data_IF_928650347811
#
_entry.id   IF_928650347811
#
_cell.length_a   1.000
_cell.length_b   1.000
_cell.length_c   1.000
_cell.angle_alpha   90.00
_cell.angle_beta   90.00
_cell.angle_gamma   90.00
#
_symmetry.space_group_name_H-M   'P 1'
#
loop_
_entity.id
_entity.type
_entity.pdbx_description
1 polymer ?
#
# COMPACT_ATOMS: atom_id res chain seq x y z
N UNK A 1 8.21 -16.89 -5.83
CA UNK A 1 7.12 -16.12 -6.15
C UNK A 1 7.92 -15.11 -7.08
N UNK A 2 6.82 -15.43 -8.36
CA UNK A 2 6.96 -14.24 -9.82
C UNK A 2 8.50 -13.52 -9.73
N UNK A 3 9.25 -13.96 -10.90
CA UNK A 3 10.29 -13.66 -11.73
C UNK A 3 9.89 -12.52 -12.49
N UNK A 4 8.14 -11.90 -12.64
CA UNK A 4 7.68 -11.20 -13.91
C UNK A 4 8.04 -9.93 -13.71
N UNK A 5 7.78 -9.35 -12.52
CA UNK A 5 8.06 -7.74 -12.44
C UNK A 5 9.08 -7.46 -11.48
N UNK A 6 10.34 -7.36 -11.85
CA UNK A 6 11.50 -7.08 -11.38
C UNK A 6 12.01 -5.32 -12.29
N UNK A 7 12.85 -4.77 -12.13
CA UNK A 7 13.43 -3.14 -12.49
C UNK A 7 12.75 -2.20 -13.03
N UNK A 8 12.92 -0.87 -12.93
CA UNK A 8 12.53 0.66 -13.44
C UNK A 8 13.24 0.77 -13.91
N UNK A 9 13.59 -0.06 -15.20
CA UNK A 9 14.01 0.98 -16.48
C UNK A 9 12.54 2.17 -17.29
N UNK A 10 13.47 3.06 -17.91
CA UNK A 10 12.92 3.26 -18.67
C UNK A 10 12.24 2.72 -19.89
N UNK A 11 11.15 3.00 -20.35
CA UNK A 11 10.47 2.27 -21.01
C UNK A 11 9.32 0.94 -20.67
N UNK A 12 9.21 1.10 -19.86
CA UNK A 12 8.02 0.45 -18.69
C UNK A 12 6.42 1.10 -18.93
N UNK A 13 5.49 0.36 -19.27
CA UNK A 13 4.12 1.10 -19.38
C UNK A 13 3.67 1.09 -18.33
N UNK A 14 4.06 0.40 -16.83
CA UNK A 14 3.90 0.05 -15.64
C UNK A 14 4.88 -0.07 -14.22
N UNK A 15 4.51 0.58 -13.54
CA UNK A 15 5.17 1.01 -11.85
C UNK A 15 4.80 0.12 -11.00
N UNK A 16 5.79 -0.76 -10.38
CA UNK A 16 4.93 -1.89 -9.52
C UNK A 16 6.23 -0.84 -8.08
N UNK A 17 4.85 -1.27 -7.24
CA UNK A 17 5.27 -0.26 -5.71
C UNK A 17 4.53 -1.58 -4.97
N UNK A 18 5.42 -2.05 -3.92
CA UNK A 18 4.85 -2.91 -2.83
C UNK A 18 4.17 -1.76 -1.49
N UNK A 19 3.16 -2.52 -0.96
CA UNK A 19 2.85 -1.84 0.13
C UNK A 19 3.84 -1.74 1.11
N UNK A 20 4.73 -2.34 1.50
CA UNK A 20 5.61 -2.29 2.66
C UNK A 20 6.37 -1.40 2.27
N UNK A 21 6.83 -0.86 0.89
CA UNK A 21 7.73 0.58 0.70
C UNK A 21 6.87 1.34 0.98
N UNK A 22 5.74 1.34 0.62
CA UNK A 22 5.11 2.69 0.94
C UNK A 22 4.73 3.07 2.14
N UNK A 23 4.78 2.30 2.96
CA UNK A 23 5.15 2.20 4.42
C UNK A 23 6.23 2.81 5.25
N UNK A 24 7.63 2.18 3.74
CA UNK A 24 8.90 2.68 5.14
C UNK A 24 9.14 3.61 4.31
N UNK A 25 9.15 4.16 3.29
CA UNK A 25 9.55 5.55 2.47
C UNK A 25 8.68 5.99 1.78
N UNK A 26 7.25 6.82 2.11
CA UNK A 26 6.34 6.84 1.06
C UNK A 26 6.92 7.94 0.28
N UNK A 27 7.65 9.48 0.56
CA UNK A 27 8.29 10.21 0.10
C UNK A 27 9.16 9.87 -1.29
N UNK A 28 10.23 8.61 -1.10
CA UNK A 28 10.93 8.11 -2.59
C UNK A 28 9.83 7.52 -3.29
N UNK A 29 8.42 6.71 -2.78
CA UNK A 29 7.79 6.26 -3.39
C UNK A 29 6.89 7.25 -4.33
N UNK A 30 6.87 8.28 -4.04
CA UNK A 30 6.12 9.37 -4.53
C UNK A 30 7.05 10.08 -5.11
N UNK A 31 8.39 10.66 -5.38
CA UNK A 31 9.63 10.38 -6.23
C UNK A 31 9.64 9.79 -7.15
N UNK A 32 9.34 8.17 -7.28
CA UNK A 32 9.10 7.10 -7.76
C UNK A 32 8.45 7.40 -9.23
N UNK A 33 7.10 7.80 -8.47
CA UNK A 33 5.84 7.78 -9.18
C UNK A 33 5.94 9.13 -9.79
N UNK A 34 5.99 10.31 -9.64
CA UNK A 34 6.32 11.72 -9.91
C UNK A 34 7.18 11.25 -11.33
N UNK A 35 8.70 10.86 -11.27
CA UNK A 35 9.51 10.77 -12.54
C UNK A 35 8.65 9.41 -13.45
N UNK A 36 7.84 8.40 -12.90
CA UNK A 36 7.13 7.28 -13.76
C UNK A 36 5.93 8.12 -14.57
N UNK A 37 5.30 9.30 -14.31
CA UNK A 37 4.28 9.96 -14.68
C UNK A 37 4.75 11.21 -15.75
N UNK A 38 6.02 11.55 -15.35
CA UNK A 38 6.59 12.65 -15.94
C UNK A 38 6.11 13.96 -15.24
N UNK A 39 5.76 13.69 -14.27
CA UNK A 39 4.90 14.87 -13.20
C UNK A 39 6.05 15.71 -12.63
N UNK A 40 5.77 17.14 -12.97
CA UNK A 40 6.09 17.97 -12.35
C UNK A 40 6.29 18.44 -10.97
N UNK A 41 6.81 17.62 -10.14
CA UNK A 41 6.06 17.74 -8.85
C UNK A 41 7.91 18.11 -8.23
N UNK A 42 8.05 18.54 -7.18
CA UNK A 42 9.05 19.49 -6.23
C UNK A 42 8.99 18.80 -4.65
N UNK A 43 10.32 18.82 -4.23
CA UNK A 43 10.52 16.97 -3.04
C UNK A 43 9.57 18.22 -1.97
N UNK A 44 9.43 19.58 -2.26
CA UNK A 44 8.87 20.44 -1.20
C UNK A 44 7.14 19.92 -1.17
N UNK A 45 6.96 20.32 -2.49
CA UNK A 45 5.22 19.91 -2.66
C UNK A 45 5.15 18.83 -2.50
N UNK A 46 5.91 17.08 -2.52
CA UNK A 46 5.97 15.96 -1.68
C UNK A 46 5.77 16.29 -0.38
N UNK A 47 6.72 16.78 0.24
CA UNK A 47 6.70 16.80 1.52
C UNK A 47 5.46 17.73 2.17
N UNK A 48 4.56 18.73 1.77
CA UNK A 48 3.53 19.18 1.97
C UNK A 48 2.49 18.60 2.17
N UNK A 49 2.07 17.65 0.74
CA UNK A 49 1.49 16.58 0.57
C UNK A 49 1.68 15.48 1.41
N UNK A 50 2.28 14.66 2.30
CA UNK A 50 2.67 13.82 2.95
C UNK A 50 1.76 13.66 4.35
N UNK A 51 1.13 14.73 4.61
CA UNK A 51 0.00 14.45 5.86
C UNK A 51 -1.24 13.85 5.51
N UNK A 52 -1.28 14.33 4.20
CA UNK A 52 -2.79 14.20 3.64
C UNK A 52 -3.26 12.24 3.04
N UNK A 53 -1.60 12.04 3.13
CA UNK A 53 -1.69 10.46 2.46
C UNK A 53 -1.95 9.87 3.42
N UNK A 54 -1.70 10.47 4.71
CA UNK A 54 -1.55 9.38 6.38
C UNK A 54 -2.94 8.24 6.33
N UNK A 55 -2.40 7.22 6.94
CA UNK A 55 -3.59 6.74 7.49
C UNK A 55 -4.56 7.11 8.33
N UNK A 56 -3.65 8.36 9.00
CA UNK A 56 -4.45 8.92 10.35
C UNK A 56 -5.44 9.60 9.62
N UNK A 57 -5.06 10.28 8.54
CA UNK A 57 -5.69 11.48 7.62
C UNK A 57 -6.89 10.91 6.98
N UNK A 58 -6.85 10.09 6.50
CA UNK A 58 -7.53 9.22 5.75
C UNK A 58 -8.67 8.67 6.95
N UNK A 59 -8.37 8.22 7.42
CA UNK A 59 -9.28 7.26 8.51
C UNK A 59 -10.42 8.71 9.24
N UNK A 60 -9.79 9.76 9.38
CA UNK A 60 -10.16 11.10 10.32
C UNK A 60 -11.56 11.14 8.91
N UNK A 61 -11.20 11.35 7.70
CA UNK A 61 -11.79 11.91 6.70
C UNK A 61 -12.92 10.82 5.70
N UNK A 62 -13.43 9.76 6.46
CA UNK A 62 -13.70 8.49 6.11
C UNK A 62 -14.80 8.48 5.27
N UNK A 63 -15.73 9.60 4.82
CA UNK A 63 -16.71 9.54 3.66
C UNK A 63 -16.10 10.25 2.76
N UNK A 64 -14.84 10.98 2.42
CA UNK A 64 -14.17 10.86 1.38
C UNK A 64 -13.68 10.25 0.93
N UNK A 65 -12.89 9.10 1.87
CA UNK A 65 -12.15 7.91 1.25
C UNK A 65 -12.57 6.49 1.05
N UNK A 66 -13.61 6.05 1.74
CA UNK A 66 -14.92 5.04 1.51
C UNK A 66 -15.49 5.10 0.19
N UNK A 67 -16.38 3.91 -0.37
CA UNK A 67 -16.94 3.90 -1.47
C UNK A 67 -18.71 4.20 -0.79
N UNK A 68 -19.39 5.25 -1.43
CA UNK A 68 -20.62 5.73 -0.92
C UNK A 68 -21.55 4.20 -1.40
N UNK A 69 -21.10 3.25 -2.36
CA UNK A 69 -22.26 2.74 -2.56
C UNK A 69 -22.15 1.30 -2.12
N UNK A 70 -21.38 1.27 -1.13
CA UNK A 70 -21.48 -0.18 -0.14
C UNK A 70 -21.79 0.47 1.11
N UNK A 71 -22.56 -0.46 1.80
CA UNK A 71 -23.51 -0.55 3.09
C UNK A 71 -22.47 -1.36 3.49
N UNK A 72 -21.70 -1.23 4.47
CA UNK A 72 -21.02 -2.14 5.62
C UNK A 72 -21.95 -2.58 6.81
N UNK A 73 -21.50 -3.97 6.77
CA UNK A 73 -22.31 -4.88 8.13
C UNK A 73 -21.42 -5.01 8.99
N UNK A 74 -21.90 -5.77 10.18
CA UNK A 74 -20.80 -6.13 11.19
C UNK A 74 -19.80 -5.33 11.52
N UNK A 75 -19.73 -4.11 11.87
CA UNK A 75 -18.72 -2.92 11.75
C UNK A 75 -17.47 -2.90 10.81
N UNK A 76 -17.75 -3.50 9.77
CA UNK A 76 -16.49 -3.34 8.78
C UNK A 76 -16.33 -2.10 8.51
N UNK A 77 -15.12 -1.87 8.46
CA UNK A 77 -14.38 -0.59 8.30
C UNK A 77 -13.81 -0.75 7.27
N UNK A 78 -13.63 -0.16 5.85
CA UNK A 78 -13.12 0.31 4.39
C UNK A 78 -11.37 0.44 5.03
N UNK A 79 -11.23 1.61 5.89
CA UNK A 79 -9.93 1.83 6.11
C UNK A 79 -9.93 0.93 7.79
N UNK A 80 -8.85 0.14 8.05
CA UNK A 80 -9.49 -1.06 9.02
C UNK A 80 -7.75 -0.58 9.81
N UNK A 81 -7.00 -0.75 9.47
CA UNK A 81 -5.62 -0.57 10.92
C UNK A 81 -4.32 0.32 9.51
N UNK A 82 -4.00 0.20 8.83
CA UNK A 82 -3.00 1.07 7.67
C UNK A 82 -1.56 0.12 8.08
N UNK A 83 -1.37 -1.22 8.58
CA UNK A 83 -0.37 -1.67 9.17
C UNK A 83 0.12 -3.05 7.86
N UNK A 84 1.49 -3.36 7.89
CA UNK A 84 2.03 -4.46 7.38
C UNK A 84 1.80 -5.67 8.34
N UNK A 85 2.21 -6.74 8.15
CA UNK A 85 2.09 -7.57 9.15
C UNK A 85 0.46 -8.06 10.49
N UNK A 86 -0.20 -7.31 9.87
CA UNK A 86 -2.03 -7.56 10.74
C UNK A 86 -1.92 -8.78 10.53
N UNK A 87 -1.58 -9.54 9.67
CA UNK A 87 -2.25 -11.67 9.33
C UNK A 87 -1.87 -11.91 10.39
N UNK A 88 -0.41 -11.69 11.16
CA UNK A 88 -0.03 -12.53 12.54
C UNK A 88 -0.77 -11.96 13.53
N UNK A 89 -1.86 -11.39 13.61
CA UNK A 89 -2.92 -11.15 14.38
C UNK A 89 -3.84 -11.95 14.41
N UNK A 90 -4.54 -12.50 13.28
CA UNK A 90 -5.67 -13.40 12.96
C UNK A 90 -5.50 -14.65 12.38
N UNK A 91 -4.26 -14.82 12.04
CA UNK A 91 -4.17 -16.34 11.73
C UNK A 91 -3.39 -17.39 13.11
N UNK A 92 -4.00 -18.11 13.24
CA UNK A 92 -3.52 -19.01 13.80
C UNK A 92 -2.45 -19.58 13.67
N UNK A 93 -1.65 -20.58 14.50
CA UNK A 93 -0.09 -20.74 14.07
C UNK A 93 -0.48 -22.35 13.16
N UNK A 94 -1.24 -23.06 13.18
CA UNK A 94 -2.15 -23.78 12.18
C UNK A 94 -1.51 -23.68 10.90
N UNK A 95 -2.29 -22.42 10.36
CA UNK A 95 -2.60 -21.34 9.76
C UNK A 95 -1.65 -21.14 9.20
N UNK A 96 -0.90 -20.35 9.98
CA UNK A 96 0.71 -19.56 9.44
C UNK A 96 1.87 -20.86 8.78
N UNK A 97 1.56 -21.85 10.15
CA UNK A 97 2.75 -23.23 9.36
C UNK A 97 1.79 -23.73 8.00
N UNK A 98 0.91 -23.79 7.58
CA UNK A 98 0.33 -24.29 6.25
C UNK A 98 0.87 -23.48 5.52
N UNK A 99 0.51 -22.13 5.66
CA UNK A 99 1.17 -20.76 4.44
C UNK A 99 2.40 -21.06 4.25
N UNK A 100 3.34 -21.17 5.33
CA UNK A 100 4.96 -20.70 5.21
C UNK A 100 5.24 -22.48 4.63
N UNK A 101 4.71 -23.49 4.84
CA UNK A 101 5.04 -24.48 3.96
C UNK A 101 4.71 -24.45 2.49
N UNK A 102 3.74 -23.55 2.09
CA UNK A 102 2.71 -23.34 0.82
C UNK A 102 3.81 -22.20 0.00
N UNK A 103 4.32 -21.79 0.40
CA UNK A 103 5.61 -20.34 0.12
C UNK A 103 6.84 -21.39 -0.40
N UNK A 104 6.81 -22.35 0.59
CA UNK A 104 8.41 -23.37 0.49
C UNK A 104 8.42 -23.93 -1.02
N UNK A 105 7.06 -24.33 -1.24
CA UNK A 105 7.15 -25.50 -2.34
C UNK A 105 7.19 -24.86 -3.39
N UNK A 106 7.03 -23.86 -4.13
CA UNK A 106 7.27 -23.33 -5.23
C UNK A 106 8.80 -22.45 -5.23
#
# INVERSE_FOLDING_TARGET
>A
FAPAFVDAGHGREVLLISYEEMLSDLPLVLKKLAAFVEADVTSEEIVEMLPTFSFGHMKGDLDRFQPRSVTWKNNFQFLRRGVSGDSLTVASDRERKALANWFERE
#
